data_IF_860720767857
#
_entry.id   IF_860720767857
#
_cell.length_a   1.000
_cell.length_b   1.000
_cell.length_c   1.000
_cell.angle_alpha   90.00
_cell.angle_beta   90.00
_cell.angle_gamma   90.00
#
_symmetry.space_group_name_H-M   'P 1'
#
loop_
_entity.id
_entity.type
_entity.pdbx_description
1 polymer ?
#
# COMPACT_ATOMS: atom_id res chain seq x y z
N UNK A 1 4.52 -15.96 -19.99
CA UNK A 1 4.97 -15.65 -19.12
C UNK A 1 3.77 -14.94 -18.40
N UNK A 2 3.02 -15.19 -17.52
CA UNK A 2 2.37 -14.19 -16.59
C UNK A 2 2.51 -13.31 -15.46
N UNK A 3 3.05 -12.08 -15.44
CA UNK A 3 3.27 -11.33 -14.50
C UNK A 3 2.55 -10.18 -13.96
N UNK A 4 1.13 -10.33 -14.47
CA UNK A 4 -0.05 -9.26 -14.10
C UNK A 4 0.04 -8.27 -12.75
N UNK A 5 0.51 -8.78 -11.87
CA UNK A 5 0.55 -8.14 -10.60
C UNK A 5 -0.88 -8.19 -9.86
N UNK A 6 -0.90 -7.61 -9.25
CA UNK A 6 -2.29 -7.07 -8.31
C UNK A 6 -2.79 -5.70 -8.19
N UNK A 7 -4.33 -5.89 -7.70
CA UNK A 7 -5.13 -4.51 -7.68
C UNK A 7 -5.41 -4.69 -6.22
N UNK A 8 -6.15 -3.92 -5.79
CA UNK A 8 -6.83 -3.00 -4.36
C UNK A 8 -7.98 -4.32 -3.97
N UNK A 9 -7.77 -5.42 -3.19
CA UNK A 9 -8.49 -6.08 -3.00
C UNK A 9 -9.94 -5.67 -1.89
N UNK A 10 -11.16 -5.51 -2.75
CA UNK A 10 -12.43 -4.71 -1.93
C UNK A 10 -13.29 -5.83 -1.24
N UNK A 11 -13.18 -7.48 -1.39
CA UNK A 11 -13.79 -8.39 -0.51
C UNK A 11 -14.93 -8.55 -1.42
N UNK A 12 -15.29 -8.39 -2.78
CA UNK A 12 -16.66 -7.94 -3.24
C UNK A 12 -17.79 -6.99 -3.03
N UNK A 13 -17.02 -6.00 -2.30
CA UNK A 13 -17.81 -4.49 -2.24
C UNK A 13 -17.13 -3.12 -2.62
N UNK A 14 -18.17 -3.60 -4.10
CA UNK A 14 -18.03 -2.85 -4.87
C UNK A 14 -18.87 -1.43 -4.96
N UNK A 15 -19.24 -1.08 -3.73
CA UNK A 15 -19.35 0.04 -3.23
C UNK A 15 -18.81 1.16 -2.57
N UNK A 16 -18.09 0.13 -1.58
CA UNK A 16 -16.66 0.89 -1.28
C UNK A 16 -15.29 0.82 -1.93
N UNK A 17 -15.25 0.01 -3.14
CA UNK A 17 -14.52 0.47 -4.09
C UNK A 17 -14.91 1.66 -4.85
N UNK A 18 -15.65 2.05 -5.22
CA UNK A 18 -16.48 2.97 -6.14
C UNK A 18 -16.01 4.46 -5.30
N UNK A 19 -15.96 4.20 -4.50
CA UNK A 19 -15.94 5.31 -3.07
C UNK A 19 -14.83 6.15 -2.32
N UNK A 20 -13.78 4.92 -1.86
CA UNK A 20 -12.60 5.03 -1.47
C UNK A 20 -11.76 4.80 -2.23
N UNK A 21 -10.48 5.58 -1.68
CA UNK A 21 -9.05 5.78 -2.33
C UNK A 21 -8.16 4.60 -2.51
N UNK A 22 -7.62 4.69 -3.34
CA UNK A 22 -7.04 2.86 -3.07
C UNK A 22 -5.08 3.61 -3.53
N UNK A 23 -4.64 3.07 -3.09
CA UNK A 23 -2.59 3.25 -3.24
C UNK A 23 -2.05 2.46 -3.29
N UNK A 24 -2.31 1.90 -4.47
CA UNK A 24 -1.39 0.51 -5.29
C UNK A 24 -0.69 1.16 -6.51
N UNK A 25 -0.82 2.09 -7.17
CA UNK A 25 0.35 2.54 -8.15
C UNK A 25 0.39 4.40 -8.51
N UNK A 26 1.33 4.67 -8.77
CA UNK A 26 2.08 5.77 -8.74
C UNK A 26 0.83 7.17 -9.21
N UNK A 27 -0.31 6.25 -10.07
CA UNK A 27 -1.20 7.18 -10.96
C UNK A 27 -2.37 7.55 -9.02
N UNK A 28 -2.53 6.34 -8.51
CA UNK A 28 -3.40 6.58 -7.05
C UNK A 28 -3.04 7.35 -6.39
N UNK A 29 -1.20 7.13 -5.99
CA UNK A 29 -0.61 8.35 -5.50
C UNK A 29 -0.59 9.58 -5.30
N UNK A 30 -0.65 10.16 -6.68
CA UNK A 30 -0.82 11.44 -6.83
C UNK A 30 -1.94 12.05 -7.05
N UNK A 31 -3.18 10.79 -6.94
CA UNK A 31 -4.65 11.40 -7.02
C UNK A 31 -4.87 11.54 -5.84
N UNK A 32 -4.56 10.93 -4.69
CA UNK A 32 -4.35 10.44 -3.53
C UNK A 32 -3.80 12.07 -2.43
N UNK A 33 -2.60 12.40 -3.32
CA UNK A 33 -2.26 13.50 -3.00
C UNK A 33 -2.78 14.68 -3.14
N UNK A 34 -3.09 14.82 -4.18
CA UNK A 34 -4.22 16.15 -4.57
C UNK A 34 -5.78 15.80 -4.15
N UNK A 35 -6.12 14.88 -3.83
CA UNK A 35 -7.51 14.74 -3.00
C UNK A 35 -7.35 15.25 -1.28
N UNK A 36 -5.77 14.88 -0.87
CA UNK A 36 -5.30 15.35 0.57
C UNK A 36 -5.45 17.49 0.43
N UNK A 37 -4.72 17.53 -0.48
CA UNK A 37 -4.65 18.89 -0.65
C UNK A 37 -6.34 19.77 -0.79
N UNK A 38 -7.15 18.87 -1.57
CA UNK A 38 -8.15 19.32 -2.37
C UNK A 38 -9.14 19.69 -0.60
N UNK A 39 -9.03 18.34 0.15
CA UNK A 39 -10.08 18.54 1.30
C UNK A 39 -9.22 19.56 2.07
N UNK A 40 -8.20 19.73 2.33
CA UNK A 40 -8.00 21.77 3.04
C UNK A 40 -8.29 22.32 2.33
N UNK A 41 -8.30 22.45 1.16
CA UNK A 41 -8.72 24.34 0.45
C UNK A 41 -10.07 24.24 0.44
N UNK A 42 -10.70 22.94 0.75
CA UNK A 42 -12.76 23.27 1.34
C UNK A 42 -12.93 23.20 2.27
N UNK A 43 -12.00 22.89 3.34
CA UNK A 43 -12.17 22.81 4.81
C UNK A 43 -11.88 24.76 4.77
N UNK A 44 -10.92 25.03 4.41
CA UNK A 44 -10.73 26.48 4.58
C UNK A 44 -12.41 27.54 3.82
N UNK A 45 -12.77 26.77 2.83
CA UNK A 45 -13.80 27.65 2.26
C UNK A 45 -14.94 27.14 2.96
N UNK A 46 -15.10 26.58 3.92
CA UNK A 46 -16.66 25.71 4.94
C UNK A 46 -16.75 26.74 5.39
N UNK A 47 -17.98 27.45 5.59
CA UNK A 47 -18.34 27.55 7.00
C UNK A 47 -19.63 26.58 7.74
N UNK A 48 -19.10 25.73 7.29
CA UNK A 48 -20.52 24.37 7.96
C UNK A 48 -19.44 23.53 8.50
N UNK A 49 -19.39 23.47 9.64
CA UNK A 49 -18.49 23.18 11.30
C UNK A 49 -18.37 21.32 10.81
N UNK A 50 -19.52 21.02 10.46
CA UNK A 50 -19.64 19.57 10.27
C UNK A 50 -18.66 18.90 8.87
N UNK A 51 -19.27 19.92 8.32
CA UNK A 51 -18.49 19.68 6.66
C UNK A 51 -17.29 19.29 6.69
N UNK A 52 -16.32 20.82 7.21
CA UNK A 52 -15.07 20.55 7.82
C UNK A 52 -14.77 19.63 8.53
N UNK A 53 -15.16 19.19 9.69
CA UNK A 53 -14.93 17.85 10.20
C UNK A 53 -14.64 16.82 9.44
N UNK A 54 -15.70 16.29 8.44
CA UNK A 54 -15.24 15.36 7.46
C UNK A 54 -14.30 15.66 6.79
N UNK A 55 -14.36 16.82 5.88
CA UNK A 55 -12.73 16.98 5.21
C UNK A 55 -11.42 17.01 6.02
N UNK A 56 -11.83 17.17 7.29
CA UNK A 56 -10.40 17.11 8.14
C UNK A 56 -10.23 15.98 8.65
N UNK A 57 -11.09 14.52 8.46
CA UNK A 57 -11.38 13.52 9.12
C UNK A 57 -10.54 12.58 8.12
N UNK A 58 -9.10 11.82 8.21
CA UNK A 58 -8.76 10.98 7.07
C UNK A 58 -8.56 9.22 8.08
N UNK A 59 -9.66 8.28 7.03
CA UNK A 59 -9.45 7.21 7.86
C UNK A 59 -8.59 6.06 6.56
N UNK A 60 -7.69 5.06 7.47
CA UNK A 60 -6.74 3.98 6.81
C UNK A 60 -7.46 2.95 7.05
N UNK A 61 -8.12 2.26 5.92
CA UNK A 61 -8.34 0.90 6.32
C UNK A 61 -7.47 -0.33 5.64
N UNK A 62 -6.99 -0.78 6.84
CA UNK A 62 -6.02 -2.04 7.17
C UNK A 62 -4.73 -1.45 7.14
N UNK A 63 -4.26 -2.32 8.39
CA UNK A 63 -2.78 -1.79 8.88
C UNK A 63 -1.53 -3.30 8.88
N UNK A 64 -1.74 -2.95 7.46
CA UNK A 64 -0.56 -3.34 6.61
C UNK A 64 0.64 -2.30 6.67
N UNK A 65 1.76 -2.70 5.84
CA UNK A 65 2.98 -1.63 5.84
C UNK A 65 2.92 -0.18 5.26
N UNK A 66 1.68 -0.54 4.45
CA UNK A 66 1.04 0.82 3.39
C UNK A 66 0.51 1.55 3.88
N UNK A 67 -0.74 0.67 5.17
CA UNK A 67 -1.65 1.54 5.96
C UNK A 67 -0.93 2.60 7.26
N UNK A 68 -0.08 1.75 7.64
CA UNK A 68 1.55 2.43 8.57
C UNK A 68 1.78 3.41 7.93
N UNK A 69 2.38 3.36 6.70
CA UNK A 69 3.13 4.57 6.60
C UNK A 69 2.46 5.33 5.92
N UNK A 70 1.12 5.36 5.25
CA UNK A 70 0.53 6.41 4.86
C UNK A 70 -0.47 7.08 5.99
N UNK A 71 -0.41 6.87 7.52
CA UNK A 71 -1.00 6.83 9.16
C UNK A 71 0.13 8.21 8.93
N UNK A 72 1.48 7.90 9.34
CA UNK A 72 2.56 8.00 9.32
C UNK A 72 3.00 9.63 8.83
N UNK A 73 3.06 9.57 7.42
CA UNK A 73 3.22 10.39 6.51
C UNK A 73 1.78 11.68 6.69
N UNK A 74 0.67 10.86 6.88
CA UNK A 74 -0.26 12.30 7.28
C UNK A 74 -0.17 12.68 8.34
N UNK A 75 0.17 12.16 9.51
CA UNK A 75 0.08 12.33 10.66
C UNK A 75 1.69 13.48 10.74
N UNK A 76 2.50 13.40 9.93
CA UNK A 76 3.65 14.07 9.87
C UNK A 76 3.23 15.34 9.21
N UNK A 77 2.28 15.28 8.04
CA UNK A 77 2.14 16.53 7.07
C UNK A 77 1.14 17.70 8.13
N UNK A 78 0.15 16.87 8.86
CA UNK A 78 -0.50 17.88 10.26
C UNK A 78 0.75 18.47 11.04
N UNK A 79 1.76 17.86 11.63
CA UNK A 79 2.55 18.30 12.49
C UNK A 79 3.24 19.58 11.93
N UNK A 80 3.83 18.92 10.54
CA UNK A 80 5.40 19.95 10.32
C UNK A 80 4.76 20.62 8.88
N UNK A 81 3.90 20.39 8.03
CA UNK A 81 3.82 20.97 6.88
C UNK A 81 2.58 21.64 6.94
N UNK A 82 1.36 21.14 7.37
CA UNK A 82 -0.32 21.90 7.43
C UNK A 82 -0.06 23.52 8.28
N UNK A 83 0.81 23.32 9.38
CA UNK A 83 0.68 24.79 9.86
C UNK A 83 1.37 25.82 9.18
N UNK A 84 1.91 25.83 8.16
CA UNK A 84 2.83 26.84 7.49
C UNK A 84 2.14 26.98 6.18
N UNK A 85 1.45 25.63 5.22
CA UNK A 85 1.06 25.72 4.64
C UNK A 85 -0.53 26.16 4.17
N UNK A 86 -1.26 26.16 5.54
CA UNK A 86 -2.60 26.46 5.80
C UNK A 86 -2.73 27.14 7.02
N UNK A 87 -2.12 28.64 7.40
CA UNK A 87 -1.60 29.35 8.47
C UNK A 87 -3.61 29.72 9.38
N UNK A 88 -3.99 29.47 8.36
CA UNK A 88 -5.52 29.48 8.92
C UNK A 88 -7.07 28.97 9.29
N UNK A 89 -6.02 27.61 8.90
CA UNK A 89 -6.76 26.42 9.40
C UNK A 89 -6.38 25.72 10.83
N UNK A 90 -7.25 25.54 11.37
CA UNK A 90 -6.72 24.38 12.72
C UNK A 90 -6.32 23.15 12.60
N UNK A 91 -5.11 22.97 12.29
CA UNK A 91 -4.77 21.70 11.68
C UNK A 91 -4.81 20.81 12.97
N UNK A 92 -4.95 21.34 14.27
CA UNK A 92 -5.23 20.15 15.31
C UNK A 92 -6.35 19.43 15.58
N UNK A 93 -7.47 19.95 14.41
CA UNK A 93 -8.53 19.11 14.11
C UNK A 93 -8.58 18.00 13.21
N UNK A 94 -7.53 17.97 12.57
CA UNK A 94 -7.21 16.93 11.89
C UNK A 94 -7.40 15.65 12.73
N UNK A 95 -8.07 14.66 11.96
CA UNK A 95 -8.15 13.74 12.78
C UNK A 95 -7.34 12.21 11.72
N UNK A 96 -6.56 11.91 12.25
CA UNK A 96 -5.96 10.41 11.70
C UNK A 96 -6.54 9.01 11.92
N UNK A 97 -7.51 8.27 11.52
CA UNK A 97 -7.93 7.02 12.03
C UNK A 97 -7.41 5.94 11.10
N UNK A 98 -6.52 4.60 12.29
CA UNK A 98 -5.92 3.77 11.13
C UNK A 98 -6.97 2.45 11.64
N UNK A 99 -7.84 1.49 10.72
CA UNK A 99 -8.92 0.90 10.97
C UNK A 99 -8.28 -0.70 10.56
N UNK A 100 -8.49 -1.88 11.13
CA UNK A 100 -8.03 -3.29 11.02
C UNK A 100 -9.00 -4.12 11.58
N UNK A 101 -9.17 -5.13 10.44
CA UNK A 101 -10.27 -6.35 11.47
C UNK A 101 -9.53 -7.36 12.03
N UNK A 102 -8.06 -7.36 11.96
CA UNK A 102 -6.85 -7.70 12.84
C UNK A 102 -6.72 -7.35 14.15
N UNK A 103 -6.12 -8.68 15.09
CA UNK A 103 -6.03 -7.58 16.24
C UNK A 103 -4.62 -7.09 16.85
N UNK A 104 -3.97 -7.02 15.89
CA UNK A 104 -2.67 -6.31 15.90
C UNK A 104 -2.45 -5.39 14.38
N UNK A 105 -1.48 -4.58 14.36
CA UNK A 105 -0.84 -4.22 13.20
C UNK A 105 -0.27 -4.93 12.77
N UNK A 106 0.75 -4.66 11.76
CA UNK A 106 1.54 -5.39 11.14
C UNK A 106 1.67 -6.71 11.56
N UNK A 107 0.37 -7.54 10.71
CA UNK A 107 0.22 -8.93 11.27
C UNK A 107 1.20 -10.01 10.95
N UNK A 108 2.23 -9.19 9.75
CA UNK A 108 2.98 -10.35 8.89
C UNK A 108 4.46 -10.07 9.94
N UNK A 109 4.64 -9.19 10.82
CA UNK A 109 5.71 -9.35 11.66
C UNK A 109 5.82 -9.45 12.89
N UNK A 110 6.50 -9.54 14.22
CA UNK A 110 6.80 -9.72 15.25
C UNK A 110 5.37 -8.82 15.95
N UNK A 111 5.06 -9.85 17.54
CA UNK A 111 4.08 -8.60 18.24
C UNK A 111 4.93 -7.83 18.90
N UNK A 112 6.29 -7.48 19.10
CA UNK A 112 7.41 -6.60 19.61
C UNK A 112 7.16 -5.45 18.73
N UNK A 113 7.45 -5.52 17.42
CA UNK A 113 6.95 -4.96 16.21
C UNK A 113 6.15 -3.83 16.25
N UNK A 114 4.80 -5.14 16.07
CA UNK A 114 3.77 -4.52 15.83
C UNK A 114 3.16 -3.31 16.80
N UNK A 115 3.64 -3.38 18.57
CA UNK A 115 3.40 -3.11 19.60
C UNK A 115 4.31 -1.61 19.79
N UNK A 116 5.54 -1.56 19.43
CA UNK A 116 6.20 -0.34 18.37
C UNK A 116 5.81 0.64 17.70
N UNK A 117 5.28 -0.33 16.79
CA UNK A 117 4.87 0.90 15.67
C UNK A 117 3.01 1.18 16.14
N UNK A 118 2.36 0.49 17.04
CA UNK A 118 1.16 1.06 17.84
C UNK A 118 1.97 2.46 18.44
N UNK A 119 2.93 2.27 19.44
CA UNK A 119 3.27 3.31 20.24
C UNK A 119 3.46 4.68 19.45
N UNK A 120 4.35 4.23 18.28
CA UNK A 120 5.08 5.42 17.41
C UNK A 120 3.74 5.95 17.41
N UNK A 121 2.77 5.20 16.65
CA UNK A 121 1.62 6.21 15.90
C UNK A 121 0.73 6.87 16.34
N UNK A 122 0.36 6.03 17.87
CA UNK A 122 -0.28 6.90 19.08
C UNK A 122 0.57 7.98 19.49
N UNK A 123 1.71 7.97 19.70
CA UNK A 123 2.65 8.99 20.12
C UNK A 123 2.56 10.32 18.80
N UNK A 124 1.93 9.98 17.75
CA UNK A 124 2.15 10.95 16.60
C UNK A 124 0.18 11.42 16.53
N UNK A 125 -0.31 10.78 17.41
CA UNK A 125 -1.74 11.39 17.22
C UNK A 125 -2.64 10.54 16.31
N UNK A 126 -2.50 9.22 16.29
CA UNK A 126 -3.57 8.37 14.83
C UNK A 126 -3.92 7.79 15.82
N UNK A 127 -5.11 7.64 15.96
CA UNK A 127 -6.21 6.88 16.59
C UNK A 127 -6.03 5.44 15.85
N UNK A 128 -6.11 4.62 16.64
CA UNK A 128 -6.18 3.09 16.32
C UNK A 128 -7.08 2.26 16.41
N UNK A 129 -8.21 1.89 15.53
CA UNK A 129 -9.12 0.80 15.62
C UNK A 129 -8.71 -0.72 15.35
N UNK A 130 -8.68 -1.53 16.20
CA UNK A 130 -8.74 -2.96 15.87
C UNK A 130 -9.14 -3.87 16.12
N UNK A 131 -9.63 -5.01 15.77
CA UNK A 131 -10.33 -5.90 15.71
C UNK A 131 -12.16 -5.17 15.15
N UNK A 132 -12.27 -3.93 14.28
CA UNK A 132 -13.49 -3.50 13.74
C UNK A 132 -13.49 -3.79 12.31
N UNK A 133 -14.07 -4.61 11.44
CA UNK A 133 -14.47 -4.28 9.92
C UNK A 133 -15.22 -3.16 9.75
N UNK A 134 -14.92 -2.89 8.34
CA UNK A 134 -15.49 -1.57 7.60
C UNK A 134 -16.82 -2.68 7.06
N UNK A 135 -18.15 -2.07 6.83
CA UNK A 135 -18.90 -3.05 6.51
C UNK A 135 -19.61 -1.97 5.02
N UNK A 136 -19.35 -0.64 4.95
CA UNK A 136 -19.61 -0.10 4.04
C UNK A 136 -19.35 1.16 4.08
N UNK A 137 -19.58 1.77 3.12
CA UNK A 137 -18.99 3.49 3.22
C UNK A 137 -20.10 4.38 2.42
N UNK A 138 -21.00 5.03 2.21
CA UNK A 138 -21.78 5.97 2.03
C UNK A 138 -22.15 7.06 2.26
N UNK A 139 -22.48 8.36 2.01
CA UNK A 139 -22.79 9.86 2.04
C UNK A 139 -21.89 10.29 3.16
N UNK A 140 -20.39 9.89 3.11
CA UNK A 140 -18.98 10.33 3.58
C UNK A 140 -19.40 9.96 5.53
N UNK A 141 -20.16 8.21 5.43
CA UNK A 141 -20.50 8.03 6.35
C UNK A 141 -19.96 6.24 6.22
N UNK A 142 -18.72 6.14 7.18
CA UNK A 142 -18.07 4.74 7.15
C UNK A 142 -19.16 4.11 8.15
N UNK A 143 -19.03 2.65 8.15
CA UNK A 143 -20.61 2.10 8.86
C UNK A 143 -19.38 0.63 9.15
N UNK A 144 -18.73 0.75 10.44
CA UNK A 144 -18.36 -0.17 11.48
C UNK A 144 -19.18 -1.96 11.68
N UNK A 145 -18.29 -2.75 11.96
CA UNK A 145 -19.10 -4.40 12.01
C UNK A 145 -19.97 -4.51 13.21
N UNK A 146 -19.65 -3.00 14.49
CA UNK A 146 -20.35 -3.02 15.44
C UNK A 146 -21.57 -2.49 15.33
N UNK A 147 -21.68 -1.76 14.24
CA UNK A 147 -22.97 -0.39 14.09
C UNK A 147 -22.44 0.67 14.25
N UNK A 148 -21.35 1.31 15.03
CA UNK A 148 -20.80 2.16 14.72
C UNK A 148 -20.28 2.78 13.51
N UNK A 149 -20.33 4.38 13.39
CA UNK A 149 -20.59 5.08 12.07
C UNK A 149 -19.23 6.41 12.27
N UNK A 150 -18.18 6.60 11.00
CA UNK A 150 -17.08 7.59 11.64
C UNK A 150 -17.99 8.86 10.21
N UNK A 151 -17.67 9.65 10.47
CA UNK A 151 -18.12 10.69 9.23
C UNK A 151 -16.41 11.28 8.75
N UNK A 152 -16.33 11.02 6.98
CA UNK A 152 -15.50 11.16 6.82
C UNK A 152 -15.07 11.63 5.35
N UNK A 153 -14.84 12.60 4.55
CA UNK A 153 -14.79 12.54 3.32
C UNK A 153 -13.44 12.15 2.68
N UNK A 154 -12.76 11.49 3.34
CA UNK A 154 -11.18 10.97 2.92
C UNK A 154 -10.97 9.16 3.36
N UNK A 155 -11.06 8.39 2.93
CA UNK A 155 -11.09 6.84 2.92
C UNK A 155 -10.12 6.57 2.60
N UNK A 156 -9.30 5.87 2.93
CA UNK A 156 -8.04 5.41 1.81
C UNK A 156 -8.19 3.44 1.99
N UNK A 157 -8.44 2.67 1.26
CA UNK A 157 -8.52 1.27 1.54
C UNK A 157 -7.16 0.70 0.93
N UNK A 158 -6.47 -0.04 1.93
CA UNK A 158 -5.33 -0.90 1.16
C UNK A 158 -5.12 -2.10 2.41
N UNK A 159 -6.39 -2.22 2.53
CA UNK A 159 -6.78 -3.73 3.49
C UNK A 159 -6.23 -5.34 2.68
N UNK A 160 -5.62 -5.10 1.46
CA UNK A 160 -5.43 -6.17 0.90
C UNK A 160 -5.27 -5.73 -0.43
N UNK A 161 -4.80 -7.36 -1.55
CA UNK A 161 -4.51 -7.01 -2.72
C UNK A 161 -5.40 -8.50 -3.22
N UNK A 162 -5.46 -8.62 -4.14
CA UNK A 162 -5.85 -9.69 -5.31
C UNK A 162 -5.48 -9.49 -6.74
N UNK A 163 -4.94 -10.78 -7.06
CA UNK A 163 -4.05 -11.12 -8.53
C UNK A 163 -4.93 -10.29 -9.57
N UNK A 164 -4.55 -10.10 -10.63
CA UNK A 164 -4.67 -9.32 -11.91
C UNK A 164 -5.15 -10.65 -12.62
N UNK A 165 -6.28 -11.04 -13.02
CA UNK A 165 -6.85 -12.50 -13.80
C UNK A 165 -6.42 -12.51 -15.24
N UNK A 166 -6.08 -13.53 -15.76
CA UNK A 166 -6.04 -13.30 -17.05
C UNK A 166 -7.74 -14.26 -17.59
N UNK A 167 -8.21 -13.90 -18.48
CA UNK A 167 -9.30 -14.71 -18.98
C UNK A 167 -8.55 -15.89 -20.04
N UNK A 168 -9.42 -16.85 -20.50
CA UNK A 168 -9.21 -17.94 -20.87
C UNK A 168 -8.19 -19.39 -20.27
N UNK A 169 -8.01 -18.87 -18.80
CA UNK A 169 -7.36 -20.53 -18.07
C UNK A 169 -8.46 -21.00 -17.49
N UNK A 170 -9.35 -22.67 -17.46
CA UNK A 170 -9.68 -22.88 -16.64
C UNK A 170 -9.53 -22.52 -14.77
N UNK A 171 -11.02 -22.67 -14.34
CA UNK A 171 -11.23 -22.24 -12.91
C UNK A 171 -10.31 -22.70 -11.98
N UNK A 172 -9.78 -24.05 -12.31
CA UNK A 172 -8.78 -24.88 -11.19
C UNK A 172 -8.14 -24.71 -10.95
N UNK A 173 -7.38 -23.62 -12.59
CA UNK A 173 -5.77 -22.68 -12.30
C UNK A 173 -5.99 -21.67 -11.02
N UNK A 174 -7.04 -21.51 -10.91
CA UNK A 174 -7.17 -20.23 -9.72
C UNK A 174 -7.26 -20.57 -8.38
N UNK A 175 -6.59 -20.53 -7.38
CA UNK A 175 -6.84 -20.47 -6.43
C UNK A 175 -7.42 -19.05 -5.80
N UNK A 176 -7.45 -19.13 -3.79
CA UNK A 176 -7.39 -18.18 -3.09
C UNK A 176 -6.44 -16.25 -3.44
N UNK A 177 -7.38 -15.67 -3.25
CA UNK A 177 -6.92 -13.99 -4.13
C UNK A 177 -6.69 -14.20 -5.56
N UNK A 178 -7.65 -14.94 -6.34
CA UNK A 178 -7.39 -15.04 -7.64
C UNK A 178 -6.10 -15.55 -8.26
N UNK A 179 -5.21 -15.71 -7.57
CA UNK A 179 -4.10 -15.96 -8.03
C UNK A 179 -3.86 -17.40 -8.25
N UNK A 180 -3.25 -17.47 -10.15
CA UNK A 180 -2.45 -18.70 -10.24
C UNK A 180 -1.76 -19.80 -9.81
N UNK A 181 -2.58 -20.95 -9.72
CA UNK A 181 -1.76 -22.11 -9.04
C UNK A 181 -0.61 -22.82 -9.59
N UNK A 182 0.95 -22.22 -9.04
CA UNK A 182 2.13 -23.33 -9.85
C UNK A 182 2.85 -23.98 -9.01
N UNK A 183 3.10 -25.03 -9.82
CA UNK A 183 4.02 -25.71 -9.29
C UNK A 183 5.61 -24.90 -8.46
N UNK A 184 6.30 -25.86 -8.36
CA UNK A 184 7.48 -25.89 -7.45
C UNK A 184 8.96 -24.82 -8.84
N UNK A 185 8.28 -24.81 -9.76
CA UNK A 185 9.54 -24.13 -11.23
C UNK A 185 8.53 -23.26 -11.67
N UNK A 186 7.21 -22.65 -11.22
CA UNK A 186 6.32 -21.68 -11.64
C UNK A 186 5.51 -22.07 -13.03
N UNK A 187 5.12 -23.00 -13.17
CA UNK A 187 4.37 -23.79 -14.19
C UNK A 187 2.72 -23.83 -13.79
N UNK A 188 1.72 -23.10 -14.59
CA UNK A 188 0.65 -23.53 -14.01
C UNK A 188 0.41 -24.84 -14.23
N UNK A 189 -0.34 -25.14 -12.97
CA UNK A 189 -1.11 -26.71 -13.36
C UNK A 189 -1.47 -26.83 -14.48
N UNK A 190 -1.42 -28.38 -14.89
CA UNK A 190 -1.51 -28.65 -16.44
C UNK A 190 -0.88 -27.86 -17.70
N UNK A 191 -0.28 -26.92 -17.07
CA UNK A 191 0.38 -26.33 -18.53
C UNK A 191 2.35 -26.49 -18.40
N UNK A 192 2.46 -27.44 -19.28
CA UNK A 192 3.94 -26.96 -19.27
C UNK A 192 4.49 -26.37 -19.41
N UNK A 193 4.34 -25.13 -20.65
CA UNK A 193 4.62 -24.01 -21.29
C UNK A 193 4.15 -22.36 -20.87
N UNK A 194 3.06 -22.35 -20.15
CA UNK A 194 2.90 -21.74 -18.97
C UNK A 194 3.85 -20.99 -17.29
N UNK A 195 3.88 -19.66 -17.63
CA UNK A 195 4.33 -19.99 -16.47
C UNK A 195 3.60 -18.52 -15.74
N UNK A 196 3.39 -18.62 -14.08
CA UNK A 196 3.23 -17.13 -13.24
C UNK A 196 3.84 -17.59 -12.36
N UNK A 197 4.63 -15.46 -11.99
CA UNK A 197 5.41 -15.30 -10.89
C UNK A 197 5.22 -13.55 -10.38
N UNK A 198 4.86 -13.85 -9.37
CA UNK A 198 5.10 -12.28 -8.77
C UNK A 198 3.78 -12.55 -7.87
N UNK A 199 2.97 -11.76 -7.90
CA UNK A 199 2.05 -11.49 -6.66
C UNK A 199 0.67 -12.38 -7.26
N UNK A 200 0.98 -12.10 -8.43
CA UNK A 200 -0.21 -13.27 -9.44
C UNK A 200 -0.09 -15.17 -9.78
N UNK A 201 0.90 -15.21 -9.37
CA UNK A 201 1.64 -16.90 -8.33
C UNK A 201 1.31 -16.81 -7.29
N UNK A 202 0.15 -18.49 -7.45
CA UNK A 202 0.06 -18.95 -5.87
C UNK A 202 1.07 -20.54 -5.86
N UNK A 203 2.14 -20.56 -5.13
CA UNK A 203 2.85 -21.63 -4.99
C UNK A 203 3.09 -21.89 -3.32
N UNK A 204 2.17 -23.10 -3.58
CA UNK A 204 2.40 -23.50 -1.98
C UNK A 204 3.42 -24.52 -1.61
N UNK A 205 3.99 -24.42 -0.46
CA UNK A 205 4.55 -25.42 -0.03
C UNK A 205 4.60 -25.49 1.73
N UNK A 206 5.20 -26.60 2.36
CA UNK A 206 5.28 -26.81 3.41
C UNK A 206 5.43 -25.36 4.77
N UNK A 207 6.77 -24.73 3.93
CA UNK A 207 6.98 -23.58 4.47
C UNK A 207 5.77 -22.12 4.43
N UNK A 208 5.32 -22.28 3.41
CA UNK A 208 4.05 -20.99 3.31
C UNK A 208 2.78 -21.85 2.04
N UNK A 209 2.15 -22.49 3.43
CA UNK A 209 0.60 -23.58 3.04
C UNK A 209 -0.37 -22.20 2.34
N UNK A 210 -0.19 -20.96 2.71
CA UNK A 210 -1.34 -20.26 1.89
C UNK A 210 -0.59 -19.63 0.53
N UNK A 211 0.66 -19.98 -0.05
CA UNK A 211 1.36 -19.27 -0.88
C UNK A 211 2.70 -17.87 -0.01
N UNK A 212 3.29 -17.50 -1.25
CA UNK A 212 4.44 -17.19 -0.74
C UNK A 212 4.03 -15.57 -0.48
N UNK A 213 4.34 -14.74 -0.04
CA UNK A 213 3.76 -13.35 0.01
C UNK A 213 3.49 -12.56 -0.83
N UNK A 214 2.53 -11.38 -1.28
CA UNK A 214 2.59 -10.74 -2.84
C UNK A 214 3.89 -9.47 -1.89
N UNK A 215 4.73 -9.93 -2.42
CA UNK A 215 5.78 -8.62 -2.10
C UNK A 215 6.89 -8.74 -3.07
N UNK A 216 7.80 -7.51 -3.02
CA UNK A 216 8.64 -7.72 -4.06
C UNK A 216 9.84 -8.82 -3.96
N UNK A 217 10.00 -9.20 -2.78
CA UNK A 217 11.08 -10.03 -2.56
C UNK A 217 10.57 -11.52 -3.79
N UNK A 218 9.67 -12.29 -3.44
CA UNK A 218 9.51 -13.25 -4.02
C UNK A 218 9.75 -13.44 -5.74
N UNK A 219 8.70 -12.43 -6.27
CA UNK A 219 8.92 -11.48 -7.57
C UNK A 219 9.87 -11.72 -8.57
N UNK A 220 11.04 -11.25 -7.48
CA UNK A 220 12.24 -10.68 -8.26
C UNK A 220 12.70 -12.29 -7.90
N UNK A 221 12.74 -13.02 -7.36
CA UNK A 221 13.60 -13.83 -6.78
C UNK A 221 12.89 -15.40 -7.86
N UNK A 222 11.75 -15.47 -8.09
CA UNK A 222 10.46 -16.34 -8.95
C UNK A 222 11.46 -15.76 -10.50
N UNK A 223 11.34 -14.35 -10.84
CA UNK A 223 11.72 -14.08 -12.12
C UNK A 223 13.29 -14.79 -12.72
N UNK A 224 14.37 -14.32 -11.46
CA UNK A 224 15.74 -15.11 -11.66
C UNK A 224 15.72 -16.89 -11.80
N UNK A 225 14.96 -17.34 -11.07
CA UNK A 225 14.91 -18.65 -11.31
C UNK A 225 14.41 -18.90 -12.31
N UNK A 226 13.10 -18.71 -12.90
CA UNK A 226 12.50 -18.68 -14.00
C UNK A 226 13.34 -18.44 -15.36
N UNK A 227 14.13 -17.28 -15.67
CA UNK A 227 15.50 -17.42 -16.25
C UNK A 227 16.39 -18.24 -16.31
N UNK A 228 16.82 -18.72 -15.52
CA UNK A 228 17.93 -20.14 -15.51
C UNK A 228 16.90 -21.25 -15.85
N UNK A 229 15.38 -21.37 -15.41
CA UNK A 229 14.70 -22.47 -16.26
C UNK A 229 14.27 -22.53 -17.69
N UNK A 230 14.30 -21.51 -18.51
CA UNK A 230 14.05 -21.26 -19.46
C UNK A 230 15.03 -21.73 -20.28
N UNK A 231 16.52 -21.05 -19.93
CA UNK A 231 17.49 -21.74 -20.77
C UNK A 231 17.88 -23.30 -20.81
N UNK A 232 17.69 -23.85 -19.20
CA UNK A 232 17.74 -25.25 -19.03
C UNK A 232 16.78 -26.23 -20.27
N UNK A 233 15.03 -25.49 -20.29
CA UNK A 233 14.38 -25.72 -21.06
C UNK A 233 14.77 -25.81 -22.65
N UNK A 234 15.91 -24.69 -22.99
CA UNK A 234 16.26 -24.78 -24.49
C UNK A 234 17.61 -25.67 -24.50
N UNK A 235 18.26 -26.10 -23.00
CA UNK A 235 18.99 -27.24 -23.44
C UNK A 235 19.22 -28.74 -23.11
N UNK A 236 17.56 -28.67 -23.15
CA UNK A 236 17.10 -30.05 -22.44
C UNK A 236 17.47 -30.53 -21.40
N UNK A 237 18.15 -29.52 -19.82
CA UNK A 237 17.97 -29.69 -18.95
C UNK A 237 17.18 -29.74 -18.10
N UNK A 238 17.42 -30.62 -16.73
CA UNK A 238 16.17 -30.20 -15.81
C UNK A 238 15.96 -28.98 -15.06
N UNK A 239 14.89 -28.71 -14.85
CA UNK A 239 14.26 -27.51 -14.16
C UNK A 239 14.94 -27.74 -13.14
N UNK A 240 15.02 -26.26 -12.25
CA UNK A 240 15.74 -26.10 -10.72
C UNK A 240 14.36 -25.28 -9.78
N UNK A 241 13.64 -26.37 -9.19
CA UNK A 241 12.85 -25.96 -8.07
C UNK A 241 13.31 -24.55 -7.52
N UNK A 242 12.29 -23.42 -7.36
CA UNK A 242 12.42 -22.19 -6.49
C UNK A 242 12.57 -22.28 -5.28
N UNK A 243 12.95 -22.16 -4.69
CA UNK A 243 13.16 -21.97 -2.90
C UNK A 243 13.36 -20.42 -2.63
N UNK A 244 12.37 -19.93 -1.97
CA UNK A 244 12.21 -18.31 -1.75
C UNK A 244 13.38 -18.17 -0.02
N UNK A 245 13.79 -17.33 -0.25
CA UNK A 245 14.79 -16.54 0.40
C UNK A 245 14.19 -15.18 1.17
N UNK A 246 13.47 -15.15 2.62
CA UNK A 246 13.17 -14.22 3.03
C UNK A 246 14.34 -13.21 3.91
N UNK A 247 14.52 -12.04 2.87
CA UNK A 247 15.30 -11.61 3.52
C UNK A 247 15.48 -10.85 4.91
N UNK A 248 14.06 -10.67 5.39
CA UNK A 248 12.89 -9.69 6.03
C UNK A 248 12.02 -9.21 6.04
N UNK A 249 11.69 -8.50 6.50
CA UNK A 249 10.67 -7.07 6.79
C UNK A 249 11.26 -5.73 7.26
N UNK A 250 10.22 -4.31 6.43
CA UNK A 250 10.68 -3.51 7.18
C UNK A 250 9.48 -2.51 6.83
N UNK A 251 8.93 -1.53 7.99
CA UNK A 251 8.11 -0.52 7.69
C UNK A 251 8.55 0.70 8.26
N UNK A 252 8.14 1.97 7.55
CA UNK A 252 8.37 3.05 7.90
C UNK A 252 7.26 3.87 8.91
N UNK A 253 7.29 4.54 10.37
CA UNK A 253 6.62 5.16 10.89
C UNK A 253 7.12 6.60 10.86
N UNK A 254 6.54 7.37 9.93
CA UNK A 254 6.88 8.93 9.21
C UNK A 254 8.02 8.74 9.47
N UNK A 255 8.75 9.88 9.71
CA UNK A 255 10.43 10.24 9.94
C UNK A 255 11.09 9.76 11.22
N UNK A 256 12.29 8.97 11.11
CA UNK A 256 13.60 8.76 12.34
C UNK A 256 12.90 7.69 12.85
N UNK A 257 11.42 6.65 12.17
CA UNK A 257 11.33 5.62 12.77
C UNK A 257 11.15 4.61 12.17
N UNK A 258 10.86 3.64 11.92
CA UNK A 258 11.13 2.57 11.63
C UNK A 258 10.94 1.07 12.50
N UNK A 259 10.67 0.53 11.84
CA UNK A 259 10.62 -1.03 12.36
C UNK A 259 11.53 -2.20 11.37
N UNK A 260 12.32 -2.72 11.51
CA UNK A 260 12.90 -3.44 10.92
C UNK A 260 13.07 -5.18 11.86
N UNK A 261 13.16 -6.26 10.77
CA UNK A 261 12.61 -7.80 11.08
C UNK A 261 13.82 -8.75 10.32
N UNK A 262 14.96 -8.38 10.17
CA UNK A 262 16.09 -9.55 9.42
C UNK A 262 15.82 -10.65 10.31
N UNK A 263 15.79 -11.64 9.39
CA UNK A 263 16.13 -13.76 10.14
C UNK A 263 16.51 -13.60 11.58
N UNK A 264 17.62 -12.65 12.35
CA UNK A 264 17.70 -12.94 13.43
C UNK A 264 17.70 -11.46 14.29
N UNK A 265 17.76 -10.83 13.50
CA UNK A 265 18.04 -9.04 14.13
C UNK A 265 16.94 -8.22 14.09
N UNK A 266 16.45 -7.86 15.16
CA UNK A 266 15.38 -6.86 14.88
C UNK A 266 15.45 -5.44 15.71
N UNK A 267 15.41 -4.64 15.14
CA UNK A 267 15.79 -2.75 15.37
C UNK A 267 14.85 -2.13 15.37
N UNK A 268 14.63 -0.94 15.90
CA UNK A 268 13.45 0.20 15.74
C UNK A 268 14.03 1.24 15.78
N UNK A 269 13.52 2.56 15.25
CA UNK A 269 13.62 3.94 15.99
C UNK A 269 14.51 3.94 14.69
N UNK A 270 15.61 5.26 14.93
CA UNK A 270 16.36 6.09 13.84
C UNK A 270 17.20 5.21 13.29
N UNK A 271 17.94 3.69 13.52
CA UNK A 271 18.68 3.01 12.67
C UNK A 271 17.97 2.00 11.85
N UNK A 272 16.55 1.49 12.08
CA UNK A 272 15.69 0.95 11.28
C UNK A 272 15.54 2.05 10.22
N UNK A 273 15.35 3.14 10.51
CA UNK A 273 14.91 4.12 9.38
C UNK A 273 15.88 4.51 8.58
N UNK A 274 17.08 4.82 8.76
CA UNK A 274 18.31 4.53 8.24
C UNK A 274 18.73 3.54 7.19
N UNK A 275 18.28 2.52 7.49
CA UNK A 275 18.98 1.06 6.74
C UNK A 275 17.77 1.13 6.01
N UNK A 276 15.96 1.26 6.25
CA UNK A 276 15.31 1.64 5.42
C UNK A 276 15.82 2.71 4.23
N UNK A 277 15.80 3.78 4.24
CA UNK A 277 16.19 4.59 3.10
C UNK A 277 17.58 4.16 2.58
N UNK A 278 18.33 3.40 2.87
CA UNK A 278 19.64 3.30 1.91
C UNK A 278 19.27 1.95 0.89
N UNK A 279 18.36 1.07 1.66
CA UNK A 279 17.93 -0.24 0.83
C UNK A 279 17.32 0.35 -0.47
N UNK A 280 16.35 1.10 -0.04
CA UNK A 280 15.21 1.77 -0.58
C UNK A 280 16.17 2.35 -1.72
N UNK A 281 17.08 3.09 -1.12
CA UNK A 281 17.91 3.80 -2.37
C UNK A 281 18.50 3.18 -3.36
N UNK A 282 19.75 2.09 -2.50
CA UNK A 282 19.92 1.24 -3.71
C UNK A 282 19.07 0.17 -4.50
N UNK A 283 17.94 -0.02 -3.81
CA UNK A 283 17.09 -0.90 -5.01
C UNK A 283 16.74 -0.03 -6.37
N UNK A 284 16.91 1.23 -6.21
CA UNK A 284 16.67 2.34 -7.61
C UNK A 284 17.44 1.85 -8.29
N UNK A 285 17.39 1.67 -9.48
CA UNK A 285 17.68 1.56 -11.20
C UNK A 285 18.60 2.90 -11.57
N UNK A 286 19.85 2.65 -11.83
CA UNK A 286 20.57 3.26 -12.34
C UNK A 286 21.24 4.75 -11.46
N UNK A 287 22.75 4.62 -11.33
CA UNK A 287 23.48 5.74 -10.68
C UNK A 287 22.84 7.05 -10.60
N UNK A 288 22.08 7.49 -11.95
CA UNK A 288 21.89 8.76 -11.87
C UNK A 288 20.72 9.30 -11.27
N UNK A 289 19.48 8.07 -11.18
CA UNK A 289 18.91 8.59 -10.45
C UNK A 289 18.75 8.33 -9.02
N UNK A 290 20.01 7.39 -8.64
CA UNK A 290 19.85 7.70 -6.83
C UNK A 290 20.68 8.49 -6.62
N UNK A 291 21.88 9.18 -7.37
CA UNK A 291 22.08 10.90 -6.67
C UNK A 291 21.01 11.79 -7.03
N UNK A 292 19.78 11.62 -7.74
CA UNK A 292 19.07 12.24 -7.33
C UNK A 292 18.21 12.44 -6.46
N UNK A 293 17.42 11.22 -6.53
CA UNK A 293 16.33 10.78 -5.15
C UNK A 293 17.22 11.12 -4.13
N UNK A 294 18.76 10.79 -4.18
CA UNK A 294 19.39 10.79 -2.80
C UNK A 294 19.18 12.67 -1.88
N UNK A 295 19.61 12.88 -3.52
CA UNK A 295 19.94 14.76 -3.16
C UNK A 295 18.37 15.43 -2.49
N UNK A 296 17.28 14.86 -3.01
CA UNK A 296 16.38 15.17 -2.84
C UNK A 296 15.58 15.05 -1.73
N UNK A 297 16.05 13.33 -1.05
CA UNK A 297 15.75 13.06 0.03
C UNK A 297 16.44 13.86 1.29
N UNK A 298 17.50 14.35 1.41
CA UNK A 298 18.64 15.00 1.68
C UNK A 298 17.89 16.73 2.04
N UNK A 299 17.75 17.23 1.06
CA UNK A 299 16.96 18.62 0.54
C UNK A 299 15.58 18.26 1.81
N UNK A 300 14.70 17.41 1.62
CA UNK A 300 13.26 17.76 2.12
C UNK A 300 13.61 17.53 3.34
N UNK A 301 14.83 16.77 4.09
CA UNK A 301 14.51 16.22 5.23
C UNK A 301 14.86 17.29 5.91
N UNK A 302 16.37 18.12 5.91
CA UNK A 302 16.59 19.50 5.87
C UNK A 302 15.37 20.57 6.33
N UNK A 303 14.84 20.71 4.90
CA UNK A 303 13.76 22.11 4.99
C UNK A 303 12.71 21.73 5.02
N UNK A 304 12.14 20.22 5.36
CA UNK A 304 10.80 20.26 5.40
C UNK A 304 9.75 20.74 4.53
N UNK A 305 10.49 21.17 3.17
CA UNK A 305 9.70 21.77 1.77
C UNK A 305 9.13 20.74 1.06
N UNK A 306 8.04 19.77 1.21
CA UNK A 306 7.91 19.17 0.39
C UNK A 306 7.55 20.20 -0.78
N UNK A 307 7.56 20.59 -2.38
CA UNK A 307 6.96 20.75 -3.35
C UNK A 307 5.94 20.90 -3.33
N UNK A 308 4.86 20.12 -2.28
CA UNK A 308 3.54 19.68 -2.92
C UNK A 308 1.95 20.35 -3.15
N UNK A 309 2.67 22.22 -2.96
CA UNK A 309 1.11 22.94 -3.07
C UNK A 309 0.83 22.87 -4.62
N UNK A 310 0.92 22.07 -5.44
CA UNK A 310 0.82 22.29 -7.16
C UNK A 310 -0.19 20.87 -7.38
N UNK A 311 -1.38 21.23 -7.16
CA UNK A 311 -2.78 20.54 -7.51
C UNK A 311 -2.27 19.68 -9.40
N UNK A 312 -2.15 19.05 -9.62
CA UNK A 312 -1.65 18.47 -11.27
C UNK A 312 -3.09 17.34 -10.83
N UNK A 313 -3.96 18.29 -11.64
CA UNK A 313 -5.28 17.44 -11.82
C UNK A 313 -4.76 16.72 -13.53
N UNK A 314 -4.62 14.99 -13.98
CA UNK A 314 -4.44 14.62 -15.27
C UNK A 314 -5.65 14.76 -15.92
N UNK A 315 -5.16 15.53 -17.32
CA UNK A 315 -6.25 15.86 -18.17
C UNK A 315 -7.12 14.58 -18.06
N UNK A 316 -8.95 14.32 -18.66
CA UNK A 316 -9.61 13.29 -18.49
C UNK A 316 -9.54 12.52 -19.64
N UNK A 317 -9.30 11.51 -19.65
CA UNK A 317 -9.20 10.98 -20.92
C UNK A 317 -10.46 11.32 -22.46
N UNK A 318 -10.18 11.04 -23.17
CA UNK A 318 -11.36 11.42 -24.54
C UNK A 318 -12.76 10.55 -23.79
N UNK A 319 -12.41 9.51 -23.76
CA UNK A 319 -13.40 8.55 -23.30
C UNK A 319 -14.28 9.11 -21.94
N UNK A 320 -13.47 9.73 -21.23
CA UNK A 320 -14.26 9.87 -19.97
C UNK A 320 -14.78 11.48 -20.37
N UNK A 321 -14.49 12.27 -21.24
CA UNK A 321 -15.07 13.58 -21.69
C UNK A 321 -16.44 13.38 -22.53
N UNK A 322 -16.57 12.58 -23.39
CA UNK A 322 -17.42 11.83 -24.40
C UNK A 322 -18.65 10.97 -23.03
N UNK A 323 -18.30 10.04 -22.57
CA UNK A 323 -19.46 9.90 -21.47
C UNK A 323 -19.69 10.68 -20.31
N UNK A 324 -19.50 11.74 -20.20
CA UNK A 324 -19.89 12.92 -19.03
C UNK A 324 -20.62 13.57 -20.48
N UNK A 325 -20.54 13.65 -21.59
CA UNK A 325 -21.32 14.67 -22.75
C UNK A 325 -22.81 13.62 -22.71
N UNK A 326 -22.88 12.64 -22.89
CA UNK A 326 -23.78 11.41 -22.72
C UNK A 326 -25.02 11.52 -21.91
N UNK A 327 -24.43 11.96 -20.31
CA UNK A 327 -25.37 11.83 -19.40
C UNK A 327 -25.64 13.31 -19.08
N UNK A 328 -25.78 14.43 -19.68
CA UNK A 328 -26.85 15.73 -19.68
C UNK A 328 -28.21 15.69 -21.30
#
# INVERSE_FOLDING_TARGET
IISTGCYTNYFGNNEIAKRTMSLKTTAEALHNRNQVLESFEKALNTNDSQKREQLMTFIIVGAGATGIELAGALAEMRKFILPHDYPDLDTSTMRIILIDGGPRLLSAFSPQSSEEVKKYLTHLGVEILLNQQVKNYENNMLVLDDGNFIESANVYWVAGVKANSLAGLPAECYGPGNRLRVNEHNQIQDFKNIFAIGDTALMISEEYPKGHPQVVQPAIQQAMNLIKNLRNIEKGQPLIPFKYYNKGSMATIGRNNAVVELQKIRFSGFPAWAVWLFIHLMSIVGVKNRLFIFIDWMWSYFTYDPSLRLIIKPQPSKEETENKSNDK
#
